data_IF_824288008367
#
_entry.id   IF_824288008367
#
_cell.length_a   1.000
_cell.length_b   1.000
_cell.length_c   1.000
_cell.angle_alpha   90.00
_cell.angle_beta   90.00
_cell.angle_gamma   90.00
#
_symmetry.space_group_name_H-M   'P 1'
#
loop_
_entity.id
_entity.type
_entity.pdbx_description
1 polymer ?
#
# COMPACT_ATOMS: atom_id res chain seq x y z
N UNK A 1 22.62 10.37 -10.43
CA UNK A 1 21.05 9.87 -9.67
C UNK A 1 20.79 8.53 -9.55
N UNK A 2 20.78 8.35 -8.40
CA UNK A 2 20.50 6.41 -7.51
C UNK A 2 19.58 6.21 -8.85
N UNK A 3 19.49 5.13 -9.21
CA UNK A 3 19.00 4.01 -9.78
C UNK A 3 17.96 3.82 -9.28
N UNK A 4 16.70 3.92 -9.64
CA UNK A 4 15.08 3.45 -9.02
C UNK A 4 14.59 2.04 -9.03
N UNK A 5 14.69 1.80 -7.48
CA UNK A 5 14.43 0.52 -7.47
C UNK A 5 13.13 0.49 -7.32
N UNK A 6 12.46 -0.40 -7.61
CA UNK A 6 10.83 -0.65 -8.29
C UNK A 6 10.42 -1.97 -7.36
N UNK A 7 11.39 -2.59 -6.90
CA UNK A 7 11.94 -4.02 -6.00
C UNK A 7 11.66 -3.25 -4.12
N UNK A 8 13.13 -2.39 -3.78
CA UNK A 8 12.74 -1.40 -3.03
C UNK A 8 11.05 -0.78 -2.25
N UNK A 9 10.74 0.16 -3.55
CA UNK A 9 9.55 0.24 -3.74
C UNK A 9 8.63 -0.35 -3.19
N UNK A 10 8.09 -1.43 -3.82
CA UNK A 10 6.94 -2.36 -3.57
C UNK A 10 7.26 -2.97 -2.15
N UNK A 11 8.80 -2.93 -1.78
CA UNK A 11 9.04 -3.12 -0.29
C UNK A 11 8.52 -2.34 0.84
N UNK A 12 8.73 -0.98 0.35
CA UNK A 12 8.51 0.26 1.82
C UNK A 12 6.74 0.34 1.42
N UNK A 13 6.32 -0.35 0.26
CA UNK A 13 4.52 -0.19 0.38
C UNK A 13 4.33 -1.40 1.55
N UNK A 14 4.78 -2.45 1.58
CA UNK A 14 4.94 -4.18 2.36
C UNK A 14 4.52 -3.14 3.38
N UNK A 15 5.71 -2.79 3.98
CA UNK A 15 5.94 -1.99 5.22
C UNK A 15 5.21 -1.09 5.56
N UNK A 16 4.28 -0.39 4.91
CA UNK A 16 3.54 0.97 5.09
C UNK A 16 2.47 0.00 5.31
N UNK A 17 1.77 -0.98 4.85
CA UNK A 17 0.42 -1.53 4.76
C UNK A 17 0.49 -2.10 6.47
N UNK A 18 1.99 -2.86 6.57
CA UNK A 18 2.17 -3.01 8.34
C UNK A 18 2.00 -1.92 9.14
N UNK A 19 2.62 -0.95 8.97
CA UNK A 19 2.51 0.25 9.86
C UNK A 19 1.08 0.67 9.81
N UNK A 20 0.24 0.12 9.11
CA UNK A 20 -1.30 1.35 9.07
C UNK A 20 -2.08 -0.02 10.02
N UNK A 21 -1.94 -1.41 10.00
CA UNK A 21 -2.45 -2.25 11.03
C UNK A 21 -1.91 -1.84 12.60
N UNK A 22 -0.30 -1.28 12.40
CA UNK A 22 0.05 -1.21 13.85
C UNK A 22 -0.08 -0.31 14.37
N UNK A 23 -0.15 1.19 14.04
CA UNK A 23 -0.76 2.37 14.19
C UNK A 23 -2.06 2.40 15.36
N UNK A 24 -1.53 3.09 16.50
CA UNK A 24 -2.95 2.86 17.48
C UNK A 24 -3.82 4.08 16.74
N UNK A 25 -5.29 3.98 16.96
CA UNK A 25 -6.39 4.95 16.48
C UNK A 25 -6.00 6.04 17.46
N UNK A 26 -5.96 7.09 16.96
CA UNK A 26 -5.93 8.80 17.86
C UNK A 26 -7.32 8.41 18.68
N UNK A 27 -7.12 9.23 20.01
CA UNK A 27 -7.89 9.28 21.09
C UNK A 27 -8.93 10.11 20.63
N UNK A 28 -9.99 9.70 19.92
CA UNK A 28 -11.21 10.42 19.26
C UNK A 28 -12.11 9.55 19.23
N UNK A 29 -13.22 10.26 19.61
CA UNK A 29 -14.97 9.59 19.81
C UNK A 29 -15.76 9.96 18.27
N UNK A 30 -16.78 9.20 18.12
CA UNK A 30 -17.76 9.56 17.34
C UNK A 30 -17.59 9.30 16.11
N UNK A 31 -18.27 10.28 15.60
CA UNK A 31 -17.88 10.49 14.13
C UNK A 31 -16.30 10.74 13.54
N UNK A 32 -15.50 11.47 14.41
CA UNK A 32 -13.82 11.65 13.77
C UNK A 32 -13.68 10.18 14.22
N UNK A 33 -13.65 9.47 15.49
CA UNK A 33 -13.37 8.35 15.12
C UNK A 33 -13.34 7.09 14.01
N UNK A 34 -14.63 7.17 13.28
CA UNK A 34 -15.13 6.86 12.58
C UNK A 34 -13.97 6.58 10.58
N UNK A 35 -14.14 8.30 10.62
CA UNK A 35 -12.95 8.57 9.92
C UNK A 35 -11.73 8.32 9.74
N UNK A 36 -11.22 8.45 10.87
CA UNK A 36 -10.31 8.07 11.05
C UNK A 36 -9.65 5.99 10.45
N UNK A 37 -10.73 5.43 11.28
CA UNK A 37 -10.77 3.95 10.78
C UNK A 37 -11.03 3.77 9.11
N UNK A 38 -12.15 4.42 8.93
CA UNK A 38 -12.08 4.46 7.63
C UNK A 38 -10.90 4.77 6.49
N UNK A 39 -9.92 6.01 7.06
CA UNK A 39 -9.06 6.38 6.15
C UNK A 39 -7.63 5.07 6.55
N UNK A 40 -7.69 4.77 7.69
CA UNK A 40 -6.96 3.54 7.59
C UNK A 40 -7.37 1.94 6.70
N UNK A 41 -8.37 1.78 6.57
CA UNK A 41 -9.04 0.73 5.30
C UNK A 41 -8.48 0.65 4.15
N UNK A 42 -8.83 2.48 4.10
CA UNK A 42 -8.52 3.28 2.61
C UNK A 42 -6.79 3.17 2.18
N UNK A 43 -5.82 3.45 2.95
CA UNK A 43 -4.43 3.37 3.60
C UNK A 43 -3.96 1.61 2.72
N UNK A 44 -4.33 0.94 3.95
CA UNK A 44 -4.48 -0.34 4.28
C UNK A 44 -4.38 -1.04 2.60
N UNK A 45 -5.85 -0.79 2.15
CA UNK A 45 -5.89 -1.41 0.95
C UNK A 45 -5.34 -1.30 -0.51
N UNK A 46 -5.05 0.47 -0.18
CA UNK A 46 -3.79 0.85 -1.22
C UNK A 46 -2.54 0.71 -1.04
N UNK A 47 -2.27 0.50 -0.04
CA UNK A 47 -0.61 -0.07 -0.08
C UNK A 47 -0.33 -1.97 -0.11
N UNK A 48 -1.66 -2.78 0.35
CA UNK A 48 -1.57 -3.89 -0.27
C UNK A 48 -1.44 -4.32 -1.94
N UNK A 49 -2.61 -3.50 -2.32
CA UNK A 49 -2.39 -3.71 -3.72
C UNK A 49 -1.32 -2.71 -4.31
N UNK A 50 -0.64 -2.06 -4.25
CA UNK A 50 0.88 -2.10 -5.05
C UNK A 50 1.67 -2.50 -4.05
N UNK A 51 1.98 -3.22 -2.81
CA UNK A 51 3.05 -4.06 -1.91
C UNK A 51 2.96 -5.53 -3.25
N UNK A 52 1.52 -5.72 -3.99
CA UNK A 52 1.55 -6.65 -4.03
C UNK A 52 1.98 -7.28 -6.29
N UNK A 53 2.22 -5.91 -6.32
CA UNK A 53 2.55 -5.55 -7.72
C UNK A 53 3.73 -6.27 -8.17
N UNK A 54 3.26 -7.03 -9.21
CA UNK A 54 5.16 -7.45 -10.03
C UNK A 54 4.93 -6.04 -10.95
N UNK A 55 6.50 -5.61 -11.67
CA UNK A 55 6.68 -4.86 -12.39
C UNK A 55 7.57 -5.08 -13.64
N UNK A 56 6.91 -4.51 -14.59
CA UNK A 56 8.03 -4.59 -15.83
C UNK A 56 8.30 -2.97 -16.43
N UNK A 57 8.97 -3.21 -17.45
CA UNK A 57 9.27 -1.87 -18.22
C UNK A 57 9.28 -1.96 -19.87
N UNK A 58 7.88 -1.50 -20.47
CA UNK A 58 7.27 -1.21 -20.97
C UNK A 58 7.17 0.44 -22.26
N UNK A 59 7.96 0.07 -23.20
CA UNK A 59 8.10 1.03 -24.10
C UNK A 59 8.92 2.76 -23.21
N UNK A 60 9.36 2.14 -22.06
CA UNK A 60 10.09 2.64 -21.35
C UNK A 60 9.34 3.47 -20.01
N UNK A 61 8.40 2.81 -20.03
CA UNK A 61 7.48 3.09 -18.81
C UNK A 61 7.45 2.24 -17.74
N UNK A 62 7.44 2.33 -16.43
CA UNK A 62 7.46 1.46 -15.27
C UNK A 62 5.21 0.98 -15.34
N UNK A 63 5.48 -0.35 -15.56
CA UNK A 63 4.22 -1.03 -15.53
C UNK A 63 4.13 -1.72 -14.34
N UNK A 64 3.12 -1.79 -13.89
CA UNK A 64 2.64 -2.31 -12.54
C UNK A 64 1.47 -3.19 -12.84
N UNK A 65 1.63 -4.72 -12.71
CA UNK A 65 0.81 -5.41 -12.71
C UNK A 65 -0.11 -5.78 -11.28
N UNK A 66 -1.04 -6.11 -10.61
CA UNK A 66 -1.62 -6.12 -9.28
C UNK A 66 -2.72 -7.12 -9.68
N UNK A 67 -2.20 -8.63 -8.97
CA UNK A 67 -3.17 -9.41 -9.25
C UNK A 67 -4.37 -9.06 -8.30
N UNK A 68 -5.59 -9.07 -8.81
CA UNK A 68 -7.16 -9.19 -7.97
C UNK A 68 -7.66 -10.06 -7.51
N UNK A 69 -7.24 -11.23 -7.57
CA UNK A 69 -7.61 -12.71 -6.85
C UNK A 69 -6.45 -13.16 -6.36
N UNK A 70 -6.03 -13.76 -4.78
CA UNK A 70 -5.27 -14.67 -4.70
C UNK A 70 -4.95 -15.75 -5.55
N UNK A 71 -4.03 -16.58 -6.31
CA UNK A 71 -4.11 -17.73 -6.37
C UNK A 71 -4.29 -18.44 -5.16
N UNK A 72 -5.35 -19.39 -5.39
CA UNK A 72 -5.72 -20.14 -4.51
C UNK A 72 -4.22 -21.06 -3.85
#
# INVERSE_FOLDING_TARGET
MAQFDVDQMIERYAQRAQAVKDRPLPPVAGEERKKFVKQAEIDYTDYVLISKASWAVEDGNLVLTIPLKNPD
#
